data_IF_722136312447
#
_entry.id   IF_722136312447
#
_cell.length_a   1.000
_cell.length_b   1.000
_cell.length_c   1.000
_cell.angle_alpha   90.00
_cell.angle_beta   90.00
_cell.angle_gamma   90.00
#
_symmetry.space_group_name_H-M   'P 1'
#
loop_
_entity.id
_entity.type
_entity.pdbx_description
1 polymer ?
#
# COMPACT_ATOMS: atom_id res chain seq x y z
N UNK A 1 -27.66 46.45 22.03
CA UNK A 1 -26.76 45.05 21.22
C UNK A 1 -25.60 45.11 20.99
N UNK A 2 -25.00 44.96 20.82
CA UNK A 2 -23.37 45.19 20.69
C UNK A 2 -23.40 44.24 19.20
N UNK A 3 -22.67 44.87 17.92
CA UNK A 3 -22.70 43.85 17.08
C UNK A 3 -21.00 43.55 17.13
N UNK A 4 -20.66 42.04 17.32
CA UNK A 4 -19.57 41.70 17.19
C UNK A 4 -18.73 41.61 15.82
N UNK A 5 -17.32 42.43 16.01
CA UNK A 5 -16.87 42.56 15.13
C UNK A 5 -15.74 41.46 14.58
N UNK A 6 -16.14 40.46 13.86
CA UNK A 6 -15.40 39.12 13.55
C UNK A 6 -14.57 39.02 12.18
N UNK A 7 -13.21 38.80 12.44
CA UNK A 7 -12.24 38.83 11.10
C UNK A 7 -12.55 37.48 9.91
N UNK A 8 -13.80 38.21 9.26
CA UNK A 8 -14.08 37.56 7.92
C UNK A 8 -12.66 36.61 7.52
N UNK A 9 -11.56 36.96 7.05
CA UNK A 9 -10.61 36.21 6.40
C UNK A 9 -10.19 34.77 7.45
N UNK A 10 -10.29 35.39 8.53
CA UNK A 10 -9.53 33.89 9.50
C UNK A 10 -11.19 32.98 9.71
N UNK A 11 -12.46 33.52 9.78
CA UNK A 11 -13.74 32.40 9.33
C UNK A 11 -13.49 31.75 7.82
N UNK A 12 -13.55 32.26 6.63
CA UNK A 12 -13.13 31.76 5.70
C UNK A 12 -11.82 30.90 5.84
N UNK A 13 -10.98 30.86 6.13
CA UNK A 13 -9.84 30.38 6.38
C UNK A 13 -10.24 28.84 7.26
N UNK A 14 -11.26 29.31 8.36
CA UNK A 14 -11.41 27.95 8.96
C UNK A 14 -12.57 26.84 8.19
N UNK A 15 -13.44 27.90 7.14
CA UNK A 15 -14.60 26.79 6.48
C UNK A 15 -13.66 25.90 5.49
N UNK A 16 -12.76 26.55 4.90
CA UNK A 16 -11.47 26.19 4.00
C UNK A 16 -11.18 25.00 4.70
N UNK A 17 -10.45 24.87 6.15
CA UNK A 17 -9.88 23.90 6.54
C UNK A 17 -11.15 22.65 7.18
N UNK A 18 -12.14 23.28 7.14
CA UNK A 18 -13.13 22.00 7.66
C UNK A 18 -13.54 21.19 6.54
N UNK A 19 -13.88 21.81 5.46
CA UNK A 19 -14.07 21.44 4.08
C UNK A 19 -12.94 20.55 3.65
N UNK A 20 -11.45 20.60 3.52
CA UNK A 20 -10.56 19.75 3.64
C UNK A 20 -10.53 18.77 4.40
N UNK A 21 -11.08 18.77 5.56
CA UNK A 21 -10.79 17.71 6.61
C UNK A 21 -11.91 16.88 6.53
N UNK A 22 -13.10 17.41 5.82
CA UNK A 22 -14.80 16.45 5.46
C UNK A 22 -14.09 15.43 4.48
N UNK A 23 -13.47 15.98 3.14
CA UNK A 23 -13.10 15.39 2.18
C UNK A 23 -11.91 14.44 2.33
N UNK A 24 -11.19 14.79 3.48
CA UNK A 24 -10.16 13.85 3.73
C UNK A 24 -10.84 12.40 4.97
N UNK A 25 -11.48 12.82 5.50
CA UNK A 25 -12.58 11.80 6.14
C UNK A 25 -12.75 10.78 5.48
N UNK A 26 -14.03 11.35 3.93
CA UNK A 26 -14.73 10.97 3.23
C UNK A 26 -13.36 9.97 1.81
N UNK A 27 -12.17 10.50 1.51
CA UNK A 27 -11.34 9.31 1.68
C UNK A 27 -10.96 9.05 2.50
N UNK A 28 -10.34 8.93 3.68
CA UNK A 28 -10.24 7.59 4.40
C UNK A 28 -11.43 6.73 4.39
N UNK A 29 -12.42 6.85 4.32
CA UNK A 29 -14.10 5.84 4.59
C UNK A 29 -13.96 5.13 3.15
N UNK A 30 -13.73 5.96 2.19
CA UNK A 30 -13.98 5.21 0.78
C UNK A 30 -12.74 4.62 0.23
N UNK A 31 -11.29 5.38 0.76
CA UNK A 31 -10.17 4.27 -0.56
C UNK A 31 -9.49 3.59 1.29
N UNK A 32 -9.60 3.60 2.56
CA UNK A 32 -8.96 3.35 3.27
C UNK A 32 -7.45 3.62 3.74
N UNK A 33 -6.70 4.12 2.41
CA UNK A 33 -5.65 4.67 2.53
C UNK A 33 -5.62 6.41 1.91
N UNK A 34 -4.80 6.98 2.09
CA UNK A 34 -4.85 8.22 1.74
C UNK A 34 -4.33 8.24 -0.05
N UNK A 35 -4.51 9.36 -0.60
CA UNK A 35 -3.93 9.50 -2.03
C UNK A 35 -2.19 9.19 -2.02
N UNK A 36 -1.71 10.84 -1.11
CA UNK A 36 -0.14 10.33 -0.59
C UNK A 36 0.32 9.12 -0.41
N UNK A 37 0.08 8.13 0.86
CA UNK A 37 0.31 6.69 0.40
C UNK A 37 0.16 5.76 -0.50
N UNK A 38 -1.04 5.73 -1.18
CA UNK A 38 -1.23 5.01 -2.65
C UNK A 38 0.10 5.50 -3.43
N UNK A 39 0.56 6.64 -3.75
CA UNK A 39 1.69 6.95 -4.42
C UNK A 39 3.09 6.63 -3.80
N UNK A 40 3.13 6.86 -2.83
CA UNK A 40 4.13 6.32 -2.21
C UNK A 40 4.28 4.26 -2.46
N UNK A 41 3.29 4.32 -2.16
CA UNK A 41 3.51 2.92 -2.50
C UNK A 41 3.70 1.96 -3.69
N UNK A 42 2.72 2.85 -4.76
CA UNK A 42 3.50 2.60 -5.89
C UNK A 42 4.35 2.93 -6.77
N UNK A 43 5.48 4.30 -6.07
CA UNK A 43 6.59 4.40 -6.24
C UNK A 43 7.35 3.05 -5.95
N UNK A 44 7.47 2.76 -4.74
CA UNK A 44 8.26 1.44 -4.07
C UNK A 44 8.09 0.49 -4.95
N UNK A 45 6.78 0.05 -5.36
CA UNK A 45 6.44 -0.95 -5.82
C UNK A 45 7.48 -0.63 -7.80
N UNK A 46 6.93 0.36 -8.31
CA UNK A 46 7.79 0.17 -9.16
C UNK A 46 9.38 0.34 -9.41
N UNK A 47 9.62 0.72 -7.97
CA UNK A 47 11.31 0.86 -7.76
C UNK A 47 12.11 -0.84 -8.07
N UNK A 48 11.12 -1.53 -7.24
CA UNK A 48 11.05 -3.08 -6.71
C UNK A 48 11.06 -3.46 -8.25
N UNK A 49 9.98 -3.31 -8.73
CA UNK A 49 9.83 -4.18 -10.12
C UNK A 49 11.08 -3.94 -11.14
N UNK A 50 11.72 -2.78 -10.73
CA UNK A 50 12.91 -1.94 -12.06
C UNK A 50 13.85 -2.51 -11.52
N UNK A 51 14.01 -2.85 -9.87
CA UNK A 51 15.07 -3.58 -9.58
C UNK A 51 15.54 -5.03 -9.78
N UNK A 52 14.08 -5.96 -9.63
CA UNK A 52 14.47 -7.02 -10.04
C UNK A 52 14.12 -7.12 -11.87
N UNK A 53 13.78 -6.55 -12.95
CA UNK A 53 14.15 -6.72 -14.34
C UNK A 53 15.13 -6.35 -14.59
N UNK A 54 16.35 -5.32 -13.90
CA UNK A 54 17.56 -5.35 -13.87
C UNK A 54 18.30 -6.58 -13.81
N UNK A 55 18.08 -7.27 -12.41
CA UNK A 55 18.28 -8.42 -12.17
C UNK A 55 18.30 -9.54 -13.53
N UNK A 56 16.98 -8.95 -14.76
CA UNK A 56 16.93 -10.31 -14.90
C UNK A 56 17.85 -11.06 -16.31
N UNK A 57 18.60 -11.83 -16.21
CA UNK A 57 19.87 -12.19 -17.30
C UNK A 57 18.66 -12.78 -18.27
N UNK A 58 18.67 -12.54 -19.30
CA UNK A 58 18.31 -13.34 -20.60
C UNK A 58 18.31 -14.93 -20.83
N UNK A 59 17.70 -15.84 -20.79
CA UNK A 59 18.02 -17.01 -20.91
C UNK A 59 18.51 -16.82 -22.26
N UNK A 60 20.04 -17.66 -22.13
CA UNK A 60 20.56 -17.47 -23.91
C UNK A 60 20.00 -18.81 -24.56
N UNK A 61 18.60 -18.40 -25.36
CA UNK A 61 18.22 -18.35 -26.30
C UNK A 61 19.00 -19.24 -27.60
N UNK A 62 19.72 -20.33 -27.31
CA UNK A 62 20.53 -20.70 -27.96
C UNK A 62 20.48 -22.28 -28.34
N UNK A 63 20.86 -23.15 -29.50
CA UNK A 63 20.33 -24.05 -29.37
C UNK A 63 21.67 -25.09 -28.91
N UNK A 64 22.54 -25.03 -28.38
CA UNK A 64 24.02 -25.37 -27.74
C UNK A 64 24.04 -25.42 -26.04
N UNK A 65 22.55 -25.24 -25.52
CA UNK A 65 22.42 -25.43 -23.74
C UNK A 65 22.49 -26.99 -23.46
N UNK A 66 23.47 -27.66 -23.42
CA UNK A 66 24.02 -28.88 -22.37
C UNK A 66 23.29 -28.97 -21.49
N UNK A 67 22.06 -29.50 -20.72
CA UNK A 67 21.56 -29.54 -19.45
C UNK A 67 22.57 -30.39 -18.73
N UNK A 68 22.86 -29.61 -18.03
CA UNK A 68 24.11 -29.56 -16.57
C UNK A 68 23.05 -30.35 -15.46
N UNK A 69 22.55 -31.93 -15.28
CA UNK A 69 22.03 -31.89 -14.13
C UNK A 69 22.70 -31.84 -12.88
N UNK A 70 22.04 -30.70 -11.87
CA UNK A 70 22.01 -31.36 -10.68
C UNK A 70 20.84 -31.54 -9.62
N UNK A 71 20.27 -32.54 -9.74
CA UNK A 71 19.47 -33.09 -8.52
C UNK A 71 20.13 -32.71 -7.38
N UNK A 72 19.68 -32.48 -6.42
CA UNK A 72 19.99 -32.85 -4.75
C UNK A 72 18.48 -32.45 -4.19
N UNK A 73 17.69 -32.84 -4.01
CA UNK A 73 16.65 -33.35 -3.45
C UNK A 73 17.22 -32.72 -1.62
N UNK A 74 16.09 -31.55 -1.03
CA UNK A 74 16.30 -31.55 0.58
C UNK A 74 14.85 -31.59 0.89
N UNK A 75 14.27 -32.22 1.82
CA UNK A 75 13.04 -32.76 2.04
C UNK A 75 13.51 -31.95 3.68
N UNK A 76 13.21 -30.56 4.15
CA UNK A 76 13.33 -30.04 5.41
C UNK A 76 11.77 -29.06 5.53
N UNK A 77 11.04 -29.95 5.59
CA UNK A 77 10.00 -29.59 7.26
C UNK A 77 9.71 -28.12 7.37
N UNK A 78 8.83 -27.31 6.48
CA UNK A 78 7.68 -27.51 7.79
C UNK A 78 6.23 -26.45 7.29
N UNK A 79 5.52 -27.56 7.30
CA UNK A 79 4.22 -27.47 7.82
C UNK A 79 3.40 -26.24 8.76
N UNK A 80 3.34 -24.73 7.96
CA UNK A 80 2.54 -24.22 8.89
C UNK A 80 1.20 -23.55 8.30
N UNK A 81 -0.01 -24.69 8.02
CA UNK A 81 -1.20 -23.87 8.13
C UNK A 81 -1.70 -23.58 9.40
N UNK A 82 -2.12 -22.20 9.55
CA UNK A 82 -2.90 -22.08 10.46
C UNK A 82 -4.30 -21.83 9.60
N UNK A 83 -5.06 -22.87 9.48
CA UNK A 83 -6.55 -22.83 9.54
C UNK A 83 -7.29 -22.88 10.78
N UNK A 84 -7.86 -21.66 11.30
CA UNK A 84 -8.63 -21.52 12.19
C UNK A 84 -8.89 -21.54 13.93
N UNK A 85 -9.80 -20.75 14.65
CA UNK A 85 -10.82 -20.74 14.36
C UNK A 85 -10.63 -18.87 14.85
N UNK A 86 -11.88 -18.26 14.71
CA UNK A 86 -12.87 -17.43 15.59
C UNK A 86 -12.71 -16.34 16.90
N UNK A 87 -12.51 -14.61 16.45
CA UNK A 87 -13.02 -14.41 17.77
C UNK A 87 -13.93 -13.52 17.46
N UNK A 88 -15.21 -13.83 17.24
CA UNK A 88 -16.84 -12.94 17.42
C UNK A 88 -15.76 -11.80 18.84
N UNK A 89 -15.68 -10.66 18.87
CA UNK A 89 -14.97 -9.90 19.79
C UNK A 89 -16.68 -8.79 19.79
N UNK A 90 -17.40 -8.73 20.54
CA UNK A 90 -18.00 -7.41 20.95
C UNK A 90 -17.77 -6.09 20.39
N UNK A 91 -18.61 -5.32 19.82
CA UNK A 91 -18.65 -4.40 20.01
C UNK A 91 -20.33 -3.94 20.42
N UNK A 92 -20.77 -3.63 21.86
CA UNK A 92 -22.22 -2.80 22.57
C UNK A 92 -21.97 -0.82 22.40
#
# INVERSE_FOLDING_TARGET
MSAEIINLRMVRKQKNRQDKEKTAEDNRRKYGRSKAEREAARQRRETLDAHVDGHLLEKPDGPDAEPSDKATTDADKTEAEPSGPGSSGDRG
#
